data_IF_745350299302
#
_entry.id   IF_745350299302
#
_cell.length_a   1.000
_cell.length_b   1.000
_cell.length_c   1.000
_cell.angle_alpha   90.00
_cell.angle_beta   90.00
_cell.angle_gamma   90.00
#
_symmetry.space_group_name_H-M   'P 1'
#
loop_
_entity.id
_entity.type
_entity.pdbx_description
1 polymer ?
#
# COMPACT_ATOMS: atom_id res chain seq x y z
N UNK A 1 0.41 -21.79 2.73
CA UNK A 1 1.50 -22.05 2.01
C UNK A 1 2.89 -21.70 3.14
N UNK A 2 2.97 -20.78 3.59
CA UNK A 2 4.54 -21.45 4.44
C UNK A 2 4.38 -22.29 5.85
N UNK A 3 3.42 -22.42 6.81
CA UNK A 3 2.88 -23.31 7.92
C UNK A 3 2.91 -24.69 7.14
N UNK A 4 2.03 -24.59 6.06
CA UNK A 4 1.82 -26.14 5.29
C UNK A 4 2.83 -26.50 4.46
N UNK A 5 3.99 -25.70 4.62
CA UNK A 5 5.14 -26.61 3.53
C UNK A 5 5.50 -26.36 2.24
N UNK A 6 3.65 -26.04 1.31
CA UNK A 6 3.76 -25.68 -0.05
C UNK A 6 4.54 -24.29 -0.69
N UNK A 7 5.25 -23.53 0.53
CA UNK A 7 5.60 -22.09 -0.17
C UNK A 7 6.90 -23.01 -0.89
N UNK A 8 7.57 -24.30 -0.64
CA UNK A 8 8.45 -24.93 -1.01
C UNK A 8 8.54 -24.74 -2.71
N UNK A 9 7.30 -24.81 -3.98
CA UNK A 9 6.51 -25.20 -5.05
C UNK A 9 7.36 -24.01 -5.68
N UNK A 10 7.59 -22.65 -4.92
CA UNK A 10 7.80 -21.58 -5.57
C UNK A 10 9.12 -21.03 -6.11
N UNK A 11 9.87 -21.76 -4.48
CA UNK A 11 11.19 -21.95 -4.98
C UNK A 11 11.87 -22.57 -5.98
N UNK A 12 11.56 -23.58 -6.35
CA UNK A 12 11.99 -24.59 -7.69
C UNK A 12 11.87 -23.84 -8.98
N UNK A 13 11.00 -22.96 -9.07
CA UNK A 13 11.01 -22.32 -10.40
C UNK A 13 11.85 -20.67 -10.82
N UNK A 14 11.98 -21.33 -12.02
CA UNK A 14 13.49 -20.19 -12.57
C UNK A 14 12.72 -18.56 -13.19
N UNK A 15 11.51 -18.26 -12.22
CA UNK A 15 10.93 -16.99 -12.22
C UNK A 15 11.28 -16.23 -10.82
N UNK A 16 10.97 -15.43 -11.05
CA UNK A 16 11.26 -14.58 -9.57
C UNK A 16 9.88 -15.02 -8.87
N UNK A 17 10.53 -15.25 -7.54
CA UNK A 17 10.01 -15.58 -6.65
C UNK A 17 8.22 -15.04 -6.21
N UNK A 18 8.67 -13.64 -5.71
CA UNK A 18 7.73 -12.78 -5.33
C UNK A 18 6.60 -12.64 -6.46
N UNK A 19 6.99 -12.12 -7.76
CA UNK A 19 5.91 -12.79 -8.48
C UNK A 19 5.03 -13.33 -9.17
N UNK A 20 6.03 -14.55 -9.21
CA UNK A 20 5.08 -16.03 -9.42
C UNK A 20 4.18 -16.30 -7.65
N UNK A 21 5.06 -15.89 -6.84
CA UNK A 21 3.83 -15.90 -5.48
C UNK A 21 2.48 -14.73 -5.67
N UNK A 22 2.77 -13.79 -6.06
CA UNK A 22 1.86 -12.47 -6.48
C UNK A 22 0.68 -12.84 -7.46
N UNK A 23 1.27 -13.42 -8.08
CA UNK A 23 0.67 -13.73 -9.91
C UNK A 23 -0.18 -15.34 -9.37
N UNK A 24 -0.44 -15.72 -8.47
CA UNK A 24 -1.40 -17.02 -8.39
C UNK A 24 -2.73 -17.16 -7.51
N UNK A 25 -2.92 -16.05 -7.00
CA UNK A 25 -4.16 -15.67 -6.82
C UNK A 25 -4.55 -14.36 -7.23
N UNK A 26 -5.81 -14.41 -7.67
CA UNK A 26 -6.60 -13.01 -8.74
C UNK A 26 -7.66 -13.03 -7.28
N UNK A 27 -7.94 -11.29 -6.77
CA UNK A 27 -8.92 -10.99 -5.94
C UNK A 27 -9.65 -10.29 -6.69
N UNK A 28 -11.16 -11.75 -7.52
CA UNK A 28 -12.07 -10.60 -7.60
C UNK A 28 -12.51 -9.70 -6.48
N UNK A 29 -12.50 -10.09 -6.10
CA UNK A 29 -13.43 -8.99 -3.88
C UNK A 29 -12.46 -7.35 -5.07
N UNK A 30 -10.83 -7.72 -5.43
CA UNK A 30 -10.15 -5.92 -5.83
C UNK A 30 -11.03 -5.61 -6.62
N UNK A 31 -11.29 -6.04 -7.78
CA UNK A 31 -11.91 -5.66 -8.99
C UNK A 31 -13.48 -4.98 -8.62
N UNK A 32 -14.16 -5.63 -7.71
CA UNK A 32 -15.44 -5.01 -7.12
C UNK A 32 -14.93 -3.34 -6.52
N UNK A 33 -14.02 -3.47 -5.48
CA UNK A 33 -13.75 -2.76 -4.79
C UNK A 33 -13.07 -1.25 -5.75
N UNK A 34 -12.26 -1.64 -6.98
CA UNK A 34 -12.28 -0.63 -7.90
C UNK A 34 -13.11 -0.21 -8.64
N UNK A 35 -13.72 -0.77 -8.91
CA UNK A 35 -15.24 -0.30 -9.69
C UNK A 35 -15.84 0.88 -8.54
N UNK A 36 -16.55 0.60 -7.23
CA UNK A 36 -16.61 1.10 -6.37
C UNK A 36 -16.10 2.15 -6.07
N UNK A 37 -14.73 2.07 -5.79
CA UNK A 37 -13.97 3.20 -5.73
C UNK A 37 -13.78 4.55 -6.73
N UNK A 38 -13.88 4.08 -8.02
CA UNK A 38 -14.20 4.70 -9.39
C UNK A 38 -15.81 5.51 -9.20
N UNK A 39 -16.47 4.80 -8.94
CA UNK A 39 -18.12 5.33 -8.82
C UNK A 39 -18.23 6.25 -7.61
N UNK A 40 -17.62 6.14 -6.55
CA UNK A 40 -17.22 7.09 -5.73
C UNK A 40 -16.54 8.30 -6.08
N UNK A 41 -15.46 8.72 -6.37
CA UNK A 41 -14.95 9.45 -6.68
C UNK A 41 -15.85 9.96 -8.16
N UNK A 42 -16.16 9.44 -8.43
CA UNK A 42 -17.37 10.46 -10.03
C UNK A 42 -18.12 10.82 -9.08
N UNK A 43 -18.79 10.59 -8.25
CA UNK A 43 -20.03 10.97 -7.94
C UNK A 43 -19.81 12.05 -6.78
N UNK A 44 -18.80 11.90 -5.89
CA UNK A 44 -17.77 13.03 -4.96
C UNK A 44 -17.31 14.37 -6.22
N UNK A 45 -16.76 14.01 -7.21
CA UNK A 45 -16.20 14.77 -8.32
C UNK A 45 -17.30 16.00 -8.96
N UNK A 46 -18.29 15.57 -9.02
CA UNK A 46 -19.80 15.85 -9.17
C UNK A 46 -20.20 16.89 -8.23
N UNK A 47 -20.18 16.13 -6.80
CA UNK A 47 -20.83 16.87 -5.79
C UNK A 47 -20.02 18.13 -5.36
N UNK A 48 -18.66 18.17 -5.58
CA UNK A 48 -17.61 19.06 -5.79
C UNK A 48 -17.90 20.06 -6.49
N UNK A 49 -18.61 19.81 -7.43
CA UNK A 49 -18.22 21.06 -8.31
C UNK A 49 -16.74 21.15 -9.60
N UNK A 50 -15.56 20.26 -8.75
CA UNK A 50 -14.96 20.68 -9.08
C UNK A 50 -13.79 20.46 -11.23
N UNK A 51 -13.78 21.51 -11.63
CA UNK A 51 -13.43 21.70 -12.70
C UNK A 51 -12.43 20.20 -13.43
N UNK A 52 -12.55 20.20 -14.30
CA UNK A 52 -12.52 19.29 -15.37
C UNK A 52 -11.19 19.37 -15.61
N UNK A 53 -10.26 19.09 -15.81
CA UNK A 53 -8.57 19.60 -16.47
C UNK A 53 -8.10 18.61 -16.63
N UNK A 54 -7.48 18.40 -17.75
CA UNK A 54 -6.00 16.69 -18.10
C UNK A 54 -5.51 16.77 -17.02
N UNK A 55 -4.60 18.16 -16.88
CA UNK A 55 -3.84 17.94 -15.65
C UNK A 55 -3.81 17.53 -14.60
N UNK A 56 -5.61 17.61 -14.02
CA UNK A 56 -6.01 16.92 -12.74
C UNK A 56 -6.12 15.77 -12.37
N UNK A 57 -6.78 15.20 -13.85
CA UNK A 57 -6.99 14.28 -14.11
C UNK A 57 -5.35 12.98 -13.81
N UNK A 58 -4.46 13.48 -14.79
CA UNK A 58 -3.38 13.06 -14.54
C UNK A 58 -2.66 12.64 -13.11
N UNK A 59 -3.04 13.81 -12.53
CA UNK A 59 -2.59 14.12 -11.07
C UNK A 59 -2.94 12.84 -9.85
N UNK A 60 -4.30 12.76 -10.62
CA UNK A 60 -5.22 11.92 -9.72
C UNK A 60 -4.58 10.17 -10.10
N UNK A 61 -4.10 10.34 -11.44
CA UNK A 61 -4.31 8.50 -11.31
C UNK A 61 -2.73 8.58 -10.78
N UNK A 62 -1.50 9.29 -11.12
CA UNK A 62 -0.37 9.63 -10.29
C UNK A 62 -0.56 9.00 -9.14
N UNK A 63 -1.17 9.56 -7.84
CA UNK A 63 -1.63 9.94 -6.37
C UNK A 63 -2.45 8.48 -6.33
N UNK A 64 -3.06 8.01 -7.04
CA UNK A 64 -3.65 6.56 -6.87
C UNK A 64 -2.80 5.39 -7.10
N UNK A 65 -2.42 5.32 -8.08
CA UNK A 65 -0.89 4.47 -8.38
C UNK A 65 0.03 4.80 -7.25
N UNK A 66 0.35 5.95 -6.69
CA UNK A 66 1.48 5.86 -5.19
C UNK A 66 0.67 5.41 -4.25
N UNK A 67 -0.67 5.58 -3.83
CA UNK A 67 -1.58 4.97 -2.91
C UNK A 67 -1.73 3.36 -2.76
N UNK A 68 -1.37 2.70 -3.92
CA UNK A 68 -1.41 1.53 -4.26
C UNK A 68 -0.39 1.04 -3.67
N UNK A 69 0.76 1.55 -4.25
CA UNK A 69 2.30 1.23 -3.79
C UNK A 69 2.54 0.98 -2.86
N UNK A 70 2.12 2.22 -2.08
CA UNK A 70 2.46 2.48 -0.71
C UNK A 70 1.29 1.15 0.38
N UNK A 71 0.01 1.04 0.11
CA UNK A 71 -0.69 -0.11 0.44
C UNK A 71 -0.11 -1.69 0.61
N UNK A 72 0.17 -1.65 -1.12
CA UNK A 72 1.48 -2.99 -1.45
C UNK A 72 2.34 -3.29 -0.45
N UNK A 73 3.45 -1.96 -0.15
CA UNK A 73 4.76 -2.28 0.69
C UNK A 73 4.03 -2.54 1.71
N UNK A 74 3.33 -1.62 2.27
CA UNK A 74 2.96 -2.05 4.09
C UNK A 74 2.22 -3.38 4.26
N UNK A 75 1.17 -4.16 2.98
CA UNK A 75 1.10 -5.47 3.24
C UNK A 75 1.92 -6.63 3.13
N UNK A 76 2.58 -6.40 2.17
CA UNK A 76 3.55 -7.18 2.31
C UNK A 76 4.75 -7.43 3.00
N UNK A 77 5.15 -5.96 3.55
CA UNK A 77 6.14 -5.96 4.57
C UNK A 77 5.72 -6.69 5.89
N UNK A 78 4.64 -6.44 6.15
CA UNK A 78 3.64 -7.27 7.55
C UNK A 78 3.13 -8.32 7.16
N UNK A 79 3.60 -8.95 6.21
CA UNK A 79 3.22 -10.33 5.51
C UNK A 79 4.52 -11.43 5.65
N UNK A 80 5.39 -10.62 5.12
CA UNK A 80 6.75 -10.62 5.25
C UNK A 80 7.20 -11.59 6.87
N UNK A 81 6.43 -11.11 7.54
CA UNK A 81 7.10 -11.52 8.86
C UNK A 81 6.47 -13.24 9.24
N UNK A 82 5.90 -13.65 8.53
CA UNK A 82 5.24 -15.11 8.23
C UNK A 82 6.63 -15.91 8.25
N UNK A 83 7.56 -15.45 7.53
CA UNK A 83 8.78 -16.45 7.66
C UNK A 83 9.59 -16.45 9.01
N UNK A 84 9.48 -15.70 9.80
CA UNK A 84 10.21 -15.96 11.28
C UNK A 84 9.45 -16.26 12.20
N UNK A 85 8.12 -15.85 12.34
CA UNK A 85 7.05 -15.71 13.38
C UNK A 85 5.52 -16.57 12.96
N UNK A 86 5.44 -17.75 13.76
CA UNK A 86 4.57 -18.71 14.06
C UNK A 86 3.38 -18.29 13.90
N UNK A 87 2.54 -16.88 14.23
CA UNK A 87 1.17 -16.45 14.22
C UNK A 87 1.28 -14.66 13.67
N UNK A 88 2.27 -14.56 11.67
CA UNK A 88 2.14 -13.33 11.45
C UNK A 88 0.59 -12.94 10.73
N UNK A 89 -0.41 -13.16 11.10
CA UNK A 89 -1.70 -12.75 11.08
C UNK A 89 -2.00 -11.86 11.82
N UNK A 90 -1.46 -11.61 13.22
CA UNK A 90 -1.99 -10.40 14.31
C UNK A 90 -0.48 -9.36 13.44
N UNK A 91 0.83 -9.40 13.31
CA UNK A 91 1.09 -8.72 12.53
C UNK A 91 0.52 -7.50 11.45
N UNK A 92 0.17 -8.51 11.32
CA UNK A 92 -0.82 -8.28 9.42
C UNK A 92 -2.25 -6.96 9.87
N UNK A 93 -3.05 -7.92 10.86
CA UNK A 93 -4.15 -7.24 11.42
C UNK A 93 -3.95 -6.13 12.47
N UNK A 94 -2.66 -5.77 12.76
CA UNK A 94 -2.69 -5.13 13.54
C UNK A 94 -1.89 -3.43 12.81
N UNK A 95 -0.94 -4.03 11.63
CA UNK A 95 -1.02 -3.10 10.88
C UNK A 95 -1.95 -2.35 10.11
N UNK A 96 -2.91 -3.71 9.54
CA UNK A 96 -4.17 -2.79 8.84
C UNK A 96 -5.18 -1.76 9.45
N UNK A 97 -4.67 -2.02 10.92
CA UNK A 97 -5.63 -1.51 12.10
C UNK A 97 -5.77 -0.14 11.48
N UNK A 98 -4.66 0.58 11.36
CA UNK A 98 -3.80 1.77 10.91
C UNK A 98 -4.23 2.42 9.54
N UNK A 99 -4.84 1.47 8.89
CA UNK A 99 -5.28 2.07 7.56
C UNK A 99 -6.50 3.25 7.37
N UNK A 100 -7.51 2.71 8.51
CA UNK A 100 -8.35 3.47 9.27
C UNK A 100 -8.36 4.98 9.29
N UNK A 101 -6.89 4.90 9.65
CA UNK A 101 -6.44 6.18 10.16
C UNK A 101 -5.90 7.16 8.99
N UNK A 102 -6.10 6.92 7.65
CA UNK A 102 -5.40 7.27 6.02
C UNK A 102 -6.84 8.55 5.61
N UNK A 103 -7.60 8.30 6.61
CA UNK A 103 -9.10 8.80 6.24
C UNK A 103 -9.32 10.04 6.61
N UNK A 104 -7.93 10.28 7.44
CA UNK A 104 -8.18 11.60 8.48
C UNK A 104 -7.01 12.60 8.29
N UNK A 105 -7.15 13.78 8.47
CA UNK A 105 -6.26 14.84 7.95
C UNK A 105 -5.23 14.73 9.09
N UNK A 106 -3.40 14.81 8.61
CA UNK A 106 -2.35 14.41 9.47
C UNK A 106 -2.36 15.47 10.34
N UNK A 107 -2.99 16.57 10.53
CA UNK A 107 -2.82 17.63 11.06
C UNK A 107 -3.37 17.85 12.54
N UNK A 108 -4.53 16.54 12.34
CA UNK A 108 -5.17 16.17 13.93
C UNK A 108 -4.40 15.77 15.00
N UNK A 109 -3.12 14.96 14.29
CA UNK A 109 -2.23 14.20 15.01
C UNK A 109 -1.40 14.99 15.68
N UNK A 110 -0.65 14.69 17.09
CA UNK A 110 0.62 14.59 17.46
C UNK A 110 1.39 14.87 16.48
N UNK A 111 2.26 15.52 16.83
CA UNK A 111 4.05 15.46 16.35
C UNK A 111 3.98 14.46 16.03
N UNK A 112 4.43 13.48 17.48
CA UNK A 112 4.81 11.99 17.25
C UNK A 112 4.11 11.27 16.24
N UNK A 113 2.57 10.67 16.31
CA UNK A 113 2.04 9.90 15.27
C UNK A 113 1.90 10.71 14.02
N UNK A 114 2.13 12.43 13.80
CA UNK A 114 2.86 12.51 12.58
C UNK A 114 3.90 11.90 11.79
N UNK A 115 4.81 11.90 12.74
CA UNK A 115 6.01 11.15 12.32
C UNK A 115 5.69 9.97 11.83
N UNK A 116 5.35 8.99 12.85
CA UNK A 116 4.94 7.34 12.72
C UNK A 116 4.50 7.00 11.36
N UNK A 117 3.15 8.23 10.91
CA UNK A 117 2.30 7.94 9.99
C UNK A 117 2.57 8.50 8.84
N UNK A 118 3.84 9.14 8.68
CA UNK A 118 4.60 9.81 7.44
C UNK A 118 5.60 9.01 7.11
N UNK A 119 6.40 8.52 8.52
CA UNK A 119 8.04 7.87 7.73
C UNK A 119 7.94 6.39 8.00
N UNK A 120 7.28 5.59 9.14
CA UNK A 120 7.22 4.60 9.38
C UNK A 120 6.16 4.01 8.68
N UNK A 121 5.02 3.82 8.86
CA UNK A 121 3.97 3.50 7.78
C UNK A 121 3.40 3.83 6.38
N UNK A 122 4.06 5.02 5.85
CA UNK A 122 4.02 5.97 5.22
C UNK A 122 2.15 6.25 4.91
N UNK A 123 1.42 5.68 5.98
CA UNK A 123 -0.19 6.18 5.72
C UNK A 123 -1.05 7.30 5.16
N UNK A 124 -0.16 8.33 5.79
CA UNK A 124 -0.72 9.93 5.04
C UNK A 124 -0.75 9.48 3.58
N UNK A 125 0.23 9.17 3.35
CA UNK A 125 0.48 9.06 1.40
C UNK A 125 -0.67 8.39 0.44
N UNK A 126 -1.52 7.93 1.41
CA UNK A 126 -2.88 6.67 1.29
C UNK A 126 -3.77 7.58 0.41
N UNK A 127 -4.43 8.59 1.46
CA UNK A 127 -5.48 9.35 1.03
C UNK A 127 -5.40 10.73 1.13
N UNK A 128 -4.60 10.97 2.45
CA UNK A 128 -4.45 13.05 2.51
C UNK A 128 -4.26 13.37 1.87
N UNK A 129 -2.88 13.08 1.51
CA UNK A 129 -1.70 13.92 0.10
C UNK A 129 -2.48 13.90 -1.01
N UNK A 130 -3.12 13.17 -1.28
CA UNK A 130 -3.50 12.81 -3.16
C UNK A 130 -5.30 13.98 -2.86
N UNK A 131 -5.71 13.82 -1.52
CA UNK A 131 -7.12 14.46 -1.61
C UNK A 131 -6.68 16.51 -1.19
N UNK A 132 -5.58 16.71 -0.81
CA UNK A 132 -5.14 17.92 -0.74
C UNK A 132 -4.85 18.82 -1.98
N UNK A 133 -4.20 18.05 -2.99
CA UNK A 133 -3.46 18.38 -4.16
C UNK A 133 -4.67 18.83 -5.12
N UNK A 134 -5.64 18.03 -4.65
CA UNK A 134 -6.88 18.32 -5.92
C UNK A 134 -8.26 19.45 -5.15
N UNK A 135 -8.13 18.84 -3.96
CA UNK A 135 -8.79 19.99 -2.81
C UNK A 135 -8.61 20.68 -2.81
N UNK A 136 -7.24 21.41 -2.48
CA UNK A 136 -6.41 22.54 -2.03
C UNK A 136 -5.31 22.86 -2.70
N UNK A 137 -5.24 23.03 -4.08
CA UNK A 137 -3.85 23.48 -5.16
C UNK A 137 -3.21 24.31 -4.16
N UNK A 138 -3.50 25.25 -3.54
CA UNK A 138 -2.59 26.44 -3.04
C UNK A 138 -2.08 26.52 -1.60
N UNK A 139 -2.61 25.12 -0.38
CA UNK A 139 -2.07 24.94 0.77
C UNK A 139 -1.45 23.23 0.28
N UNK A 140 -0.99 22.91 -0.98
CA UNK A 140 0.13 21.57 -0.83
C UNK A 140 1.16 21.34 0.05
N UNK A 141 1.45 20.93 0.33
CA UNK A 141 2.69 20.56 1.43
C UNK A 141 3.48 20.13 0.07
N UNK A 142 5.00 20.48 0.18
CA UNK A 142 6.20 19.77 -0.38
C UNK A 142 6.50 18.40 -0.79
N UNK A 143 5.63 17.43 0.75
CA UNK A 143 6.07 16.10 0.93
C UNK A 143 4.36 15.47 -0.34
N UNK A 144 3.72 16.15 -0.50
CA UNK A 144 2.85 15.47 -1.90
C UNK A 144 3.73 15.38 -2.82
N UNK A 145 4.44 16.60 -3.56
CA UNK A 145 5.26 15.99 -5.19
C UNK A 145 6.32 14.92 -4.60
N UNK A 146 6.63 14.71 -3.29
CA UNK A 146 7.75 13.40 -3.35
C UNK A 146 6.85 11.95 -3.17
N UNK A 147 6.08 12.27 -3.15
CA UNK A 147 4.95 11.04 -3.05
C UNK A 147 4.83 9.72 -4.17
N UNK A 148 4.85 10.06 -4.94
CA UNK A 148 5.62 9.17 -5.99
C UNK A 148 6.56 8.38 -6.13
N UNK A 149 7.65 9.41 -5.32
CA UNK A 149 9.14 8.71 -4.92
C UNK A 149 9.12 7.76 -4.17
N UNK A 150 8.46 8.39 -2.50
CA UNK A 150 8.42 7.60 -1.76
C UNK A 150 7.27 6.36 -2.17
N UNK A 151 6.26 6.39 -2.73
CA UNK A 151 6.08 5.05 -3.06
C UNK A 151 6.23 3.95 -3.68
N UNK A 152 7.31 4.26 -4.98
CA UNK A 152 8.57 3.19 -5.23
C UNK A 152 9.44 3.28 -4.17
N UNK A 153 9.76 3.54 -3.22
CA UNK A 153 10.84 3.52 -2.38
C UNK A 153 10.76 2.45 -1.46
N UNK A 154 9.39 3.15 -0.69
CA UNK A 154 8.43 1.65 -0.14
C UNK A 154 8.33 0.56 -0.51
N UNK A 155 8.21 0.22 -2.37
CA UNK A 155 7.75 -0.63 -2.53
C UNK A 155 8.80 -1.76 -2.55
N UNK A 156 9.79 -0.87 -3.39
CA UNK A 156 11.26 -1.69 -3.27
C UNK A 156 11.61 -1.77 -1.89
N UNK A 157 11.91 -1.11 -0.88
CA UNK A 157 12.14 -1.85 0.76
C UNK A 157 11.12 -3.06 1.07
N UNK A 158 10.29 -3.09 0.77
CA UNK A 158 8.90 -4.04 1.31
C UNK A 158 8.96 -5.33 0.43
N UNK A 159 9.51 -5.03 -1.38
CA UNK A 159 9.91 -6.13 -1.72
C UNK A 159 11.48 -7.12 -1.50
N UNK A 160 12.17 -6.07 -1.31
CA UNK A 160 13.38 -6.94 -0.85
C UNK A 160 13.48 -7.18 1.11
N UNK A 161 12.54 -6.97 1.74
CA UNK A 161 11.93 -7.21 2.92
C UNK A 161 11.60 -8.69 2.61
N UNK A 162 10.58 -8.92 1.88
CA UNK A 162 9.88 -10.18 1.83
C UNK A 162 11.05 -11.31 0.91
N UNK A 163 11.88 -10.68 0.02
CA UNK A 163 12.93 -11.63 -0.65
C UNK A 163 13.69 -12.05 0.38
N UNK A 164 14.23 -11.39 1.44
CA UNK A 164 15.18 -11.60 2.45
C UNK A 164 14.71 -12.44 3.57
N UNK A 165 13.37 -12.37 3.96
CA UNK A 165 12.35 -13.33 4.58
C UNK A 165 12.28 -14.88 3.83
N UNK A 166 12.35 -15.03 2.60
CA UNK A 166 11.58 -15.59 1.21
C UNK A 166 13.17 -16.59 1.67
N UNK A 167 14.44 -15.85 1.20
CA UNK A 167 15.60 -16.48 1.75
C UNK A 167 15.76 -17.36 2.91
N UNK A 168 15.81 -17.35 3.93
CA UNK A 168 15.62 -17.52 5.46
C UNK A 168 14.65 -18.87 5.53
N UNK A 169 13.57 -19.12 4.55
CA UNK A 169 12.54 -20.21 4.83
C UNK A 169 13.42 -21.40 4.27
N UNK A 170 13.55 -22.20 5.59
CA UNK A 170 14.07 -23.63 5.78
C UNK A 170 13.04 -25.10 5.70
N UNK A 171 12.07 -24.68 4.88
CA UNK A 171 11.11 -25.73 4.47
C UNK A 171 10.39 -25.71 6.42
N UNK A 172 9.46 -26.84 6.45
CA UNK A 172 8.89 -27.33 7.79
C UNK A 172 9.79 -28.42 8.20
N UNK A 173 10.47 -28.84 7.25
CA UNK A 173 10.94 -29.99 8.37
C UNK A 173 9.78 -31.45 8.43
N UNK A 174 9.03 -31.56 7.82
CA UNK A 174 7.72 -32.91 7.78
C UNK A 174 7.93 -33.26 6.88
#
# INVERSE_FOLDING_TARGET
>A
YVYSGDFIKYCFRPINLFFYFQSEIFDIKGLGQLAFGIGTIAYSWNKLGLDFTPLILLKLIIFMITSSLIMIAVQNAAAATCFWIQNSFYVLDFVMSFKDYSKYPITIFSPVFRFIFTFIMPIAFIAYYPSIVILRPDEVPLLSWLSPFIGILFFFLSYKFWMYGASKYSGTGS
#
